data_IF_295033077330
#
_entry.id   IF_295033077330
#
_cell.length_a   1.000
_cell.length_b   1.000
_cell.length_c   1.000
_cell.angle_alpha   90.00
_cell.angle_beta   90.00
_cell.angle_gamma   90.00
#
_symmetry.space_group_name_H-M   'P 1'
#
loop_
_entity.id
_entity.type
_entity.pdbx_description
1 polymer ?
#
# COMPACT_ATOMS: atom_id res chain seq x y z
N UNK A 1 -17.62 -3.23 19.53
CA UNK A 1 -18.55 -2.14 18.95
C UNK A 1 -18.69 -1.94 17.72
N UNK A 2 -20.45 -1.55 17.14
CA UNK A 2 -20.92 -2.33 16.09
C UNK A 2 -20.36 -1.03 14.94
N UNK A 3 -20.08 -0.83 14.05
CA UNK A 3 -19.25 0.06 13.14
C UNK A 3 -20.72 0.47 11.84
N UNK A 4 -20.70 1.59 12.22
CA UNK A 4 -22.17 2.41 11.32
C UNK A 4 -21.64 2.99 9.66
N UNK A 5 -22.74 2.28 9.12
CA UNK A 5 -22.43 2.51 7.50
C UNK A 5 -22.73 4.21 7.21
N UNK A 6 -22.48 4.80 6.27
CA UNK A 6 -22.87 6.22 5.73
C UNK A 6 -23.64 6.02 4.74
N UNK A 7 -24.84 6.68 4.95
CA UNK A 7 -25.75 6.53 3.71
C UNK A 7 -25.76 7.86 2.54
N UNK A 8 -25.31 7.55 1.23
CA UNK A 8 -25.58 8.17 0.24
C UNK A 8 -26.94 8.83 -0.13
N UNK A 9 -27.03 9.57 -0.26
CA UNK A 9 -27.90 10.55 -0.86
C UNK A 9 -28.34 11.43 -2.21
N UNK A 10 -28.39 10.87 -3.21
CA UNK A 10 -28.24 11.51 -4.63
C UNK A 10 -28.75 12.40 -4.41
N UNK A 11 -29.13 13.78 -5.31
CA UNK A 11 -29.92 14.66 -5.46
C UNK A 11 -30.46 14.49 -7.11
N UNK A 12 -32.06 14.57 -7.48
CA UNK A 12 -33.06 14.23 -8.24
C UNK A 12 -32.66 15.35 -9.15
N UNK A 13 -32.85 15.05 -10.91
CA UNK A 13 -32.76 15.99 -12.07
C UNK A 13 -34.01 16.86 -11.67
N UNK A 14 -33.90 17.67 -11.93
CA UNK A 14 -35.23 18.42 -12.60
C UNK A 14 -34.57 19.76 -14.00
N UNK A 15 -35.32 19.14 -14.63
CA UNK A 15 -35.27 20.48 -15.81
C UNK A 15 -36.42 21.93 -15.54
N UNK A 16 -36.34 22.73 -16.05
CA UNK A 16 -37.01 23.24 -17.06
C UNK A 16 -36.56 23.90 -18.42
N UNK A 17 -36.56 24.09 -19.40
CA UNK A 17 -37.49 24.83 -20.60
C UNK A 17 -37.29 26.34 -21.01
N UNK A 18 -36.64 26.29 -21.43
CA UNK A 18 -36.76 28.11 -22.64
C UNK A 18 -37.97 28.60 -22.70
N UNK A 19 -37.86 29.98 -22.84
CA UNK A 19 -38.75 30.92 -23.60
C UNK A 19 -38.13 32.13 -23.87
N UNK A 20 -37.91 32.35 -25.15
CA UNK A 20 -37.79 33.48 -26.01
C UNK A 20 -38.21 34.61 -25.78
N UNK A 21 -37.61 36.00 -26.40
CA UNK A 21 -38.09 37.44 -26.05
C UNK A 21 -38.80 38.04 -26.82
N UNK A 22 -39.11 39.77 -26.08
CA UNK A 22 -40.12 40.79 -26.85
C UNK A 22 -39.00 42.12 -27.13
N UNK A 23 -38.94 42.29 -28.16
CA UNK A 23 -38.38 43.37 -28.32
C UNK A 23 -39.76 44.61 -28.19
N UNK A 24 -39.22 45.87 -27.78
CA UNK A 24 -39.74 47.16 -28.17
C UNK A 24 -38.62 48.23 -27.99
N UNK A 25 -38.02 48.84 -29.22
CA UNK A 25 -37.30 49.97 -29.02
C UNK A 25 -38.86 51.59 -29.66
N UNK A 26 -38.55 52.77 -29.36
CA UNK A 26 -37.34 53.29 -28.96
C UNK A 26 -37.73 55.26 -28.51
N UNK A 27 -37.36 55.39 -27.93
CA UNK A 27 -37.58 57.22 -28.30
C UNK A 27 -36.61 58.26 -27.49
N UNK A 28 -36.32 58.93 -28.76
CA UNK A 28 -35.50 60.06 -28.44
C UNK A 28 -35.70 61.25 -27.77
N UNK A 29 -34.59 61.66 -27.40
CA UNK A 29 -33.94 63.17 -27.40
C UNK A 29 -32.72 63.62 -27.68
N UNK A 30 -33.06 64.55 -28.43
CA UNK A 30 -31.91 65.69 -29.52
C UNK A 30 -31.60 66.46 -28.68
N UNK A 31 -30.37 67.05 -28.96
CA UNK A 31 -28.94 66.93 -28.83
C UNK A 31 -28.67 68.91 -27.73
N UNK A 32 -27.85 68.70 -27.39
CA UNK A 32 -26.82 70.08 -27.29
C UNK A 32 -25.47 70.25 -27.56
N UNK A 33 -25.02 70.89 -28.60
CA UNK A 33 -23.78 71.15 -29.34
C UNK A 33 -23.19 72.00 -28.45
N UNK A 34 -21.84 71.77 -28.23
CA UNK A 34 -20.43 73.17 -27.90
C UNK A 34 -19.44 72.52 -28.67
N UNK A 35 -18.50 73.13 -29.97
CA UNK A 35 -17.71 73.34 -30.16
C UNK A 35 -16.41 72.60 -28.83
N UNK A 36 -15.13 72.34 -30.12
CA UNK A 36 -14.08 72.48 -29.36
C UNK A 36 -13.29 71.57 -30.09
N UNK A 37 -11.93 72.40 -31.10
CA UNK A 37 -11.07 71.59 -31.87
C UNK A 37 -10.04 70.75 -31.16
N UNK A 38 -9.53 69.91 -32.42
CA UNK A 38 -8.40 69.69 -32.20
C UNK A 38 -7.59 68.37 -31.53
N UNK A 39 -7.19 67.32 -31.85
CA UNK A 39 -6.70 66.16 -31.45
C UNK A 39 -6.12 65.23 -33.22
N UNK A 40 -4.92 65.10 -32.97
CA UNK A 40 -3.87 63.76 -33.27
C UNK A 40 -2.91 63.47 -31.86
N UNK A 41 -2.77 62.06 -31.78
CA UNK A 41 -2.41 61.28 -32.57
C UNK A 41 -3.13 59.57 -32.35
N UNK A 42 -3.52 58.75 -32.94
CA UNK A 42 -4.16 57.55 -32.82
C UNK A 42 -3.62 56.84 -31.65
N UNK A 43 -4.16 55.75 -31.07
CA UNK A 43 -4.18 55.14 -29.83
C UNK A 43 -2.81 54.25 -29.97
N UNK A 44 -1.78 53.70 -28.44
CA UNK A 44 -1.06 52.78 -29.10
C UNK A 44 -1.59 51.62 -28.73
N UNK A 45 -1.94 51.08 -29.69
CA UNK A 45 -1.76 49.15 -29.33
C UNK A 45 -0.77 48.10 -29.39
N UNK A 46 0.37 48.20 -28.69
CA UNK A 46 0.41 46.67 -28.53
C UNK A 46 0.94 46.06 -27.48
N UNK A 47 0.48 46.67 -25.84
CA UNK A 47 0.66 45.71 -24.99
C UNK A 47 -0.46 44.69 -24.59
N UNK A 48 -1.57 44.66 -24.84
CA UNK A 48 -2.18 44.13 -24.49
C UNK A 48 -2.54 42.17 -25.15
N UNK A 49 -1.59 42.51 -26.05
CA UNK A 49 -0.99 41.10 -27.62
C UNK A 49 -0.26 40.71 -26.81
N UNK A 50 1.45 41.55 -26.32
CA UNK A 50 2.22 41.26 -25.30
C UNK A 50 2.27 40.34 -24.18
N UNK A 51 1.38 41.53 -23.12
CA UNK A 51 0.66 40.72 -22.02
C UNK A 51 0.08 39.14 -22.43
N UNK A 52 -1.23 39.00 -23.40
CA UNK A 52 -1.71 37.84 -23.18
C UNK A 52 -0.69 36.68 -23.96
N UNK A 53 0.30 37.15 -25.02
CA UNK A 53 1.20 36.45 -25.20
C UNK A 53 2.22 35.73 -24.28
N UNK A 54 2.54 36.64 -23.12
CA UNK A 54 3.37 36.14 -22.63
C UNK A 54 2.24 35.11 -21.03
N UNK A 55 1.00 35.80 -20.84
CA UNK A 55 0.29 34.44 -19.95
C UNK A 55 0.36 33.60 -20.52
N UNK A 56 0.39 33.60 -21.84
CA UNK A 56 0.11 32.07 -22.42
C UNK A 56 1.04 31.39 -22.49
N UNK A 57 2.23 31.58 -22.56
CA UNK A 57 4.05 31.16 -22.65
C UNK A 57 4.37 30.41 -21.21
N UNK A 58 3.82 31.31 -20.07
CA UNK A 58 4.08 31.21 -18.76
C UNK A 58 3.10 29.95 -17.88
N UNK A 59 1.67 30.09 -18.71
CA UNK A 59 0.54 28.89 -18.45
C UNK A 59 1.48 27.73 -19.04
N UNK A 60 1.89 27.68 -20.53
CA UNK A 60 1.93 26.69 -21.01
C UNK A 60 3.66 26.07 -20.53
N UNK A 61 4.27 26.74 -19.77
CA UNK A 61 5.55 26.67 -19.20
C UNK A 61 5.17 25.63 -18.03
N UNK A 62 4.20 26.28 -16.90
CA UNK A 62 3.86 25.45 -15.80
C UNK A 62 3.16 24.55 -15.82
N UNK A 63 2.45 24.56 -17.13
CA UNK A 63 2.00 23.06 -17.28
C UNK A 63 2.65 21.53 -18.17
N UNK A 64 3.68 22.33 -18.48
CA UNK A 64 4.63 21.20 -19.14
C UNK A 64 5.75 21.27 -18.20
N UNK A 65 6.21 21.77 -16.82
CA UNK A 65 6.66 21.36 -15.49
C UNK A 65 6.25 20.60 -14.68
N UNK A 66 4.62 20.69 -15.03
CA UNK A 66 3.83 19.74 -14.23
C UNK A 66 3.98 18.35 -14.70
N UNK A 67 3.07 18.25 -16.11
CA UNK A 67 2.45 17.23 -16.91
C UNK A 67 3.96 16.67 -17.42
N UNK A 68 5.27 17.16 -17.86
CA UNK A 68 6.46 15.89 -18.18
C UNK A 68 6.71 15.49 -17.26
N UNK A 69 7.01 15.52 -15.86
CA UNK A 69 7.31 15.02 -15.10
C UNK A 69 6.53 13.02 -14.57
N UNK A 70 5.16 14.20 -14.46
CA UNK A 70 4.15 13.07 -15.02
C UNK A 70 4.38 11.63 -15.95
N UNK A 71 4.22 12.52 -16.86
CA UNK A 71 4.19 11.45 -17.55
C UNK A 71 5.30 10.57 -18.24
N UNK A 72 7.16 10.77 -17.62
CA UNK A 72 8.33 10.26 -17.45
C UNK A 72 7.96 9.45 -16.65
N UNK A 73 7.42 9.46 -15.77
CA UNK A 73 7.00 8.63 -14.78
C UNK A 73 6.23 7.55 -14.86
N UNK A 74 5.09 7.89 -15.27
CA UNK A 74 3.89 6.91 -15.97
C UNK A 74 4.57 6.10 -17.51
N UNK A 75 5.36 7.04 -17.97
CA UNK A 75 6.14 5.98 -19.02
C UNK A 75 6.95 4.90 -18.79
N UNK A 76 7.83 5.35 -17.88
CA UNK A 76 8.57 4.63 -16.96
C UNK A 76 8.28 3.13 -16.39
N UNK A 77 7.02 3.64 -15.58
CA UNK A 77 6.38 2.36 -15.02
C UNK A 77 5.73 1.63 -15.98
N UNK A 78 5.47 1.94 -17.60
CA UNK A 78 5.07 1.38 -18.25
C UNK A 78 5.82 0.71 -19.17
N UNK A 79 7.15 0.95 -19.38
CA UNK A 79 8.24 0.32 -19.83
C UNK A 79 8.61 -0.66 -18.83
N UNK A 80 8.47 -0.53 -17.01
CA UNK A 80 8.52 -1.75 -16.52
C UNK A 80 7.99 -3.09 -16.74
N UNK A 81 6.63 -2.74 -17.44
CA UNK A 81 5.67 -3.95 -17.30
C UNK A 81 6.33 -4.51 -18.47
N UNK A 82 6.64 -3.94 -19.42
CA UNK A 82 6.96 -4.45 -20.75
C UNK A 82 7.91 -6.13 -20.68
N UNK A 83 7.97 -6.82 -21.83
CA UNK A 83 8.77 -7.84 -21.68
C UNK A 83 8.37 -8.95 -21.21
N UNK A 84 8.83 -10.38 -21.62
CA UNK A 84 8.36 -11.41 -20.88
C UNK A 84 9.14 -11.93 -19.80
N UNK A 85 8.65 -12.50 -18.05
CA UNK A 85 9.56 -12.81 -17.37
C UNK A 85 10.41 -13.89 -17.56
N UNK A 86 11.51 -14.06 -16.56
CA UNK A 86 12.05 -15.07 -17.26
C UNK A 86 11.48 -16.50 -16.66
N UNK A 87 12.16 -17.61 -17.40
CA UNK A 87 11.63 -18.72 -17.15
C UNK A 87 12.25 -18.93 -15.24
N UNK A 88 11.57 -20.10 -14.41
CA UNK A 88 11.54 -20.08 -13.08
C UNK A 88 11.35 -19.06 -12.36
N UNK A 89 11.07 -17.81 -12.39
CA UNK A 89 10.37 -16.75 -12.12
C UNK A 89 8.63 -17.27 -11.52
N UNK A 90 8.51 -18.33 -10.69
CA UNK A 90 7.45 -18.99 -10.05
C UNK A 90 7.61 -19.18 -8.28
N UNK A 91 6.68 -19.79 -8.12
CA UNK A 91 6.86 -19.84 -6.20
C UNK A 91 8.22 -20.68 -6.27
N UNK A 92 8.50 -20.57 -4.84
CA UNK A 92 9.90 -21.12 -4.38
C UNK A 92 9.66 -22.20 -2.94
N UNK A 93 7.71 -22.15 -3.35
CA UNK A 93 6.91 -22.88 -2.03
C UNK A 93 6.95 -21.94 -0.75
N UNK A 94 7.51 -20.76 -0.73
CA UNK A 94 7.65 -20.16 0.75
C UNK A 94 7.04 -18.70 0.27
N UNK A 95 5.49 -18.80 0.14
CA UNK A 95 4.72 -17.68 -0.14
C UNK A 95 3.81 -17.53 1.20
N UNK A 96 3.40 -16.31 1.69
CA UNK A 96 2.27 -15.83 2.65
C UNK A 96 1.10 -15.68 2.44
N UNK A 97 0.12 -15.67 3.29
CA UNK A 97 -0.82 -14.94 3.33
C UNK A 97 -1.59 -14.45 4.46
N UNK A 98 -2.50 -13.45 4.86
CA UNK A 98 -2.63 -12.70 5.94
C UNK A 98 -4.23 -13.43 5.97
N UNK A 99 -4.76 -13.82 7.47
CA UNK A 99 -5.54 -13.79 7.56
C UNK A 99 -6.32 -13.47 8.87
N UNK A 100 -7.78 -12.89 8.58
CA UNK A 100 -8.41 -12.20 9.43
C UNK A 100 -8.77 -12.47 11.20
N UNK A 101 -9.40 -11.60 11.68
CA UNK A 101 -9.36 -12.49 13.46
C UNK A 101 -10.06 -12.99 13.41
N UNK A 102 -11.27 -13.44 12.44
CA UNK A 102 -11.91 -14.57 12.77
C UNK A 102 -11.32 -16.13 13.30
N UNK A 103 -10.07 -16.29 13.08
CA UNK A 103 -9.17 -17.05 12.89
C UNK A 103 -8.73 -17.63 14.52
N UNK A 104 -8.91 -16.41 15.50
CA UNK A 104 -8.89 -16.30 16.24
C UNK A 104 -9.87 -16.52 17.56
N UNK A 105 -10.85 -15.69 17.17
CA UNK A 105 -11.94 -14.95 17.89
C UNK A 105 -13.08 -16.19 17.94
N UNK A 106 -12.92 -17.29 17.37
CA UNK A 106 -13.97 -18.38 17.34
C UNK A 106 -15.05 -18.70 16.21
N UNK A 107 -15.00 -17.39 15.42
CA UNK A 107 -16.28 -17.46 14.34
C UNK A 107 -15.46 -18.98 13.59
N UNK A 108 -14.31 -19.06 13.12
CA UNK A 108 -14.00 -20.26 12.17
C UNK A 108 -14.15 -21.66 13.09
N UNK A 109 -14.00 -22.27 12.66
CA UNK A 109 -14.22 -23.93 12.78
C UNK A 109 -13.53 -24.75 12.28
N UNK A 110 -13.67 -26.17 12.60
CA UNK A 110 -12.65 -26.98 11.55
C UNK A 110 -12.95 -27.63 10.37
N UNK A 111 -14.28 -27.27 9.44
CA UNK A 111 -14.70 -26.94 8.82
C UNK A 111 -14.12 -26.11 7.69
N UNK A 112 -13.78 -25.05 8.46
CA UNK A 112 -12.93 -23.64 7.79
C UNK A 112 -11.76 -24.13 7.40
N UNK A 113 -11.26 -24.78 8.84
CA UNK A 113 -9.59 -24.96 8.48
C UNK A 113 -9.12 -26.51 7.37
N UNK A 114 -10.48 -26.91 7.51
CA UNK A 114 -10.15 -28.36 5.96
C UNK A 114 -10.47 -27.52 4.90
N UNK A 115 -11.06 -26.21 4.62
CA UNK A 115 -11.21 -25.61 3.48
C UNK A 115 -10.00 -24.97 3.40
N UNK A 116 -9.06 -24.10 4.10
CA UNK A 116 -8.05 -23.26 4.32
C UNK A 116 -6.86 -24.11 3.84
N UNK A 117 -6.94 -25.75 4.14
CA UNK A 117 -6.08 -26.75 4.23
C UNK A 117 -5.79 -27.01 2.88
N UNK A 118 -7.56 -27.57 2.15
CA UNK A 118 -7.48 -27.80 0.72
C UNK A 118 -6.49 -26.85 -0.26
N UNK A 119 -7.21 -25.82 0.54
CA UNK A 119 -6.79 -24.37 -0.76
C UNK A 119 -5.24 -23.70 -0.80
N UNK A 120 -4.23 -24.23 0.62
CA UNK A 120 -3.18 -24.21 0.66
C UNK A 120 -2.67 -25.21 -0.05
N UNK A 121 -3.33 -26.41 -0.06
CA UNK A 121 -1.98 -27.42 -0.19
C UNK A 121 -1.79 -27.66 -2.05
N UNK A 122 -2.18 -26.96 -2.94
CA UNK A 122 -1.48 -26.51 -4.17
C UNK A 122 -1.03 -25.08 -4.78
N UNK A 123 -0.55 -24.46 -3.64
CA UNK A 123 0.16 -23.45 -3.23
C UNK A 123 1.75 -23.59 -2.97
N UNK A 124 2.38 -22.82 -2.61
CA UNK A 124 3.37 -22.07 -2.38
C UNK A 124 3.23 -21.37 -0.82
N UNK A 125 2.56 -21.42 -0.32
CA UNK A 125 2.05 -20.83 0.82
C UNK A 125 2.20 -22.13 1.97
N UNK A 126 3.50 -21.25 3.03
CA UNK A 126 3.92 -21.27 3.93
C UNK A 126 3.83 -20.68 5.07
N UNK A 127 3.42 -19.43 5.45
CA UNK A 127 3.06 -18.72 6.28
C UNK A 127 2.02 -17.91 6.57
N UNK A 128 1.21 -18.19 7.77
CA UNK A 128 -0.32 -17.53 7.61
C UNK A 128 -0.01 -16.07 9.03
N UNK A 129 -0.12 -15.31 8.87
CA UNK A 129 0.05 -14.10 9.17
C UNK A 129 -1.71 -13.76 9.90
N UNK A 130 -1.88 -14.08 11.10
CA UNK A 130 -3.17 -14.05 11.75
C UNK A 130 -3.23 -13.21 12.68
N UNK A 131 -4.25 -12.18 11.99
CA UNK A 131 -4.81 -11.16 12.97
C UNK A 131 -5.34 -11.53 14.62
N UNK A 132 -4.17 -11.35 15.11
CA UNK A 132 -4.27 -11.29 16.34
C UNK A 132 -4.35 -10.58 17.53
N UNK A 133 -4.43 -9.13 17.04
CA UNK A 133 -4.56 -7.96 17.68
C UNK A 133 -6.01 -7.46 16.98
N UNK A 134 -6.01 -5.90 17.69
CA UNK A 134 -4.92 -4.86 17.38
C UNK A 134 -4.13 -5.02 19.28
N UNK A 135 -2.34 -4.24 19.52
CA UNK A 135 -2.11 -4.12 20.50
C UNK A 135 -2.88 -2.98 21.10
N UNK A 136 -2.79 -2.48 21.95
CA UNK A 136 -3.14 -1.19 22.64
C UNK A 136 -1.99 -0.18 22.46
N UNK A 137 -2.43 0.88 22.87
CA UNK A 137 -1.28 1.99 22.34
C UNK A 137 -0.10 1.93 23.40
N UNK A 138 -0.33 1.30 24.38
CA UNK A 138 0.81 1.07 25.04
C UNK A 138 1.69 -0.14 25.29
N UNK A 139 1.02 -0.93 23.90
CA UNK A 139 2.00 -2.33 23.43
C UNK A 139 1.82 -3.37 24.23
N UNK A 140 0.63 -3.33 25.05
CA UNK A 140 0.33 -4.43 25.03
C UNK A 140 -0.94 -4.82 24.64
N UNK A 141 -0.81 -6.51 24.71
CA UNK A 141 -2.11 -7.40 23.79
C UNK A 141 -2.89 -7.90 24.90
N UNK A 142 -4.46 -7.41 24.89
CA UNK A 142 -5.25 -8.20 25.45
C UNK A 142 -6.01 -9.28 25.00
N UNK A 143 -5.36 -10.73 26.18
CA UNK A 143 -5.27 -12.41 25.36
C UNK A 143 -7.10 -12.45 25.30
N UNK A 144 -7.98 -11.28 25.42
CA UNK A 144 -9.46 -11.78 25.17
C UNK A 144 -9.63 -11.79 23.95
N UNK A 145 -8.61 -11.02 22.68
CA UNK A 145 -8.97 -10.90 21.24
C UNK A 145 -8.91 -12.24 20.62
N UNK A 146 -7.83 -13.36 21.12
CA UNK A 146 -7.70 -14.30 20.58
C UNK A 146 -8.39 -15.58 21.32
N UNK A 147 -9.10 -15.80 21.87
CA UNK A 147 -9.41 -17.15 22.84
C UNK A 147 -9.29 -18.40 22.18
N UNK A 148 -9.58 -18.76 20.80
CA UNK A 148 -8.94 -20.13 20.25
C UNK A 148 -8.01 -19.70 19.46
N UNK A 149 -6.79 -18.99 19.53
CA UNK A 149 -5.33 -19.20 18.77
C UNK A 149 -4.64 -20.12 19.15
N UNK A 150 -4.88 -20.95 20.24
CA UNK A 150 -4.13 -22.19 20.57
C UNK A 150 -4.73 -23.79 19.47
N UNK A 151 -6.13 -23.54 19.53
CA UNK A 151 -6.73 -23.77 18.60
C UNK A 151 -6.53 -24.09 17.06
N UNK A 152 -6.29 -23.30 16.83
CA UNK A 152 -5.86 -22.85 15.20
C UNK A 152 -4.45 -23.14 15.46
N UNK A 153 -3.61 -22.71 16.11
CA UNK A 153 -2.13 -23.45 15.53
C UNK A 153 -1.91 -24.68 15.50
N UNK A 154 -2.58 -25.18 16.62
CA UNK A 154 -2.30 -27.19 16.86
C UNK A 154 -3.29 -27.87 15.70
N UNK A 155 -4.31 -27.38 15.33
CA UNK A 155 -4.88 -27.57 14.09
C UNK A 155 -4.11 -27.55 13.34
N UNK A 156 -3.78 -26.21 12.58
CA UNK A 156 -2.53 -25.75 11.21
C UNK A 156 -1.14 -26.95 11.46
N UNK A 157 -0.36 -27.08 12.78
CA UNK A 157 0.61 -28.08 12.67
C UNK A 157 0.21 -29.62 12.07
N UNK A 158 -1.16 -29.83 12.89
CA UNK A 158 -1.83 -31.23 12.62
C UNK A 158 -2.24 -31.33 11.21
N UNK A 159 -2.78 -30.60 10.47
CA UNK A 159 -3.85 -30.95 9.07
C UNK A 159 -2.91 -30.25 8.07
N UNK A 160 -1.90 -29.45 8.03
CA UNK A 160 -1.05 -28.59 7.15
C UNK A 160 0.77 -28.49 7.84
N UNK A 161 1.05 -29.63 7.60
CA UNK A 161 2.94 -29.98 8.20
C UNK A 161 3.51 -28.97 6.95
N UNK A 162 4.14 -27.90 7.85
CA UNK A 162 4.97 -27.30 7.45
C UNK A 162 4.76 -26.02 7.09
N UNK A 163 3.86 -25.69 7.53
CA UNK A 163 3.06 -24.03 7.19
C UNK A 163 2.76 -23.87 8.77
N UNK A 164 3.41 -22.77 8.83
CA UNK A 164 3.86 -21.90 9.83
C UNK A 164 2.63 -20.87 10.56
N UNK A 165 2.55 -20.74 11.44
CA UNK A 165 1.43 -19.75 12.26
C UNK A 165 2.38 -18.69 12.56
N UNK A 166 2.19 -17.43 12.28
CA UNK A 166 2.59 -16.13 12.81
C UNK A 166 1.52 -15.08 13.54
N UNK A 167 1.91 -14.91 14.59
CA UNK A 167 1.24 -13.95 15.52
C UNK A 167 0.64 -12.43 14.57
N UNK A 168 0.19 -11.91 13.70
CA UNK A 168 -0.03 -10.54 13.26
C UNK A 168 -0.54 -9.78 14.13
N UNK A 169 0.28 -8.35 14.80
CA UNK A 169 0.14 -7.76 15.95
C UNK A 169 0.73 -6.41 14.77
N UNK A 170 -0.53 -5.42 15.08
CA UNK A 170 -0.42 -4.19 15.11
C UNK A 170 -0.93 -3.18 16.07
N UNK A 171 -0.51 -1.54 15.48
CA UNK A 171 -1.51 -0.43 15.75
C UNK A 171 -1.02 0.48 15.00
N UNK A 172 -1.81 1.59 15.54
CA UNK A 172 -1.73 3.06 14.98
C UNK A 172 -0.61 3.57 15.52
N UNK A 173 0.54 4.24 15.09
CA UNK A 173 1.51 4.83 15.46
C UNK A 173 1.01 6.28 15.88
N UNK A 174 1.62 6.66 16.57
CA UNK A 174 1.48 8.06 16.78
C UNK A 174 2.50 9.24 16.59
N UNK A 175 2.63 8.45 14.90
CA UNK A 175 3.80 9.24 14.67
C UNK A 175 3.28 10.94 13.86
N UNK A 176 1.68 10.93 13.14
CA UNK A 176 1.16 11.94 12.19
C UNK A 176 0.02 12.58 13.07
N UNK A 177 0.04 11.63 14.02
CA UNK A 177 -1.38 12.39 14.63
C UNK A 177 -1.04 11.91 16.64
N UNK A 178 -1.78 12.84 17.48
CA UNK A 178 -1.03 12.79 19.07
C UNK A 178 -1.82 11.41 19.45
N UNK A 179 -3.01 10.70 19.08
CA UNK A 179 -3.39 9.48 19.29
C UNK A 179 -2.47 8.19 18.69
N UNK A 180 -2.51 7.30 19.00
CA UNK A 180 -1.66 5.78 18.68
C UNK A 180 -0.35 5.61 19.47
N UNK A 181 0.18 4.40 19.38
CA UNK A 181 1.08 3.70 20.18
C UNK A 181 2.50 4.84 19.69
N UNK A 182 3.14 4.88 21.27
CA UNK A 182 4.65 5.87 20.60
C UNK A 182 5.69 4.77 21.13
N UNK A 183 6.49 4.77 19.85
CA UNK A 183 7.69 4.08 20.37
C UNK A 183 8.58 4.54 21.06
N UNK A 184 8.58 6.14 20.93
CA UNK A 184 10.02 6.85 21.13
C UNK A 184 9.65 6.30 23.09
N UNK A 185 8.89 5.73 23.59
CA UNK A 185 8.66 5.44 25.23
C UNK A 185 9.19 3.94 25.05
N UNK A 186 10.22 3.76 26.01
CA UNK A 186 10.55 2.42 26.31
C UNK A 186 10.08 1.44 27.24
N UNK A 187 8.89 2.26 27.29
CA UNK A 187 7.87 1.40 28.11
C UNK A 187 6.84 0.73 27.41
N UNK A 188 6.45 1.14 26.44
CA UNK A 188 5.71 0.89 24.85
C UNK A 188 6.24 -0.20 24.76
N UNK A 189 7.44 -0.01 24.24
CA UNK A 189 8.67 -0.78 23.21
C UNK A 189 8.60 -2.58 24.09
N UNK A 190 8.73 -2.12 25.50
CA UNK A 190 9.10 -3.43 26.73
C UNK A 190 7.22 -4.22 26.35
N UNK A 191 6.50 -3.27 26.53
CA UNK A 191 4.90 -4.12 26.58
C UNK A 191 4.96 -4.57 25.05
N UNK A 192 5.37 -3.83 23.99
CA UNK A 192 4.86 -5.37 22.74
C UNK A 192 6.40 -6.15 22.87
N UNK A 193 7.59 -6.16 23.17
CA UNK A 193 8.54 -7.34 23.72
C UNK A 193 7.81 -8.22 24.25
N UNK A 194 6.89 -7.73 25.31
CA UNK A 194 6.42 -9.11 26.22
C UNK A 194 4.76 -9.46 25.47
N UNK A 195 4.41 -8.62 24.82
CA UNK A 195 3.06 -8.85 23.90
C UNK A 195 3.73 -10.05 22.44
N UNK A 196 5.12 -10.17 22.20
CA UNK A 196 5.91 -10.74 21.64
C UNK A 196 5.74 -12.23 22.14
N UNK A 197 6.69 -12.22 23.58
CA UNK A 197 6.57 -13.37 24.24
C UNK A 197 4.75 -14.04 25.17
N UNK A 198 4.61 -13.28 25.18
CA UNK A 198 3.16 -13.44 25.18
C UNK A 198 2.40 -14.38 24.16
N UNK A 199 2.43 -14.57 22.58
CA UNK A 199 1.81 -14.82 21.87
C UNK A 199 2.55 -16.16 21.44
N UNK A 200 3.76 -16.20 21.77
CA UNK A 200 5.10 -17.30 21.50
C UNK A 200 4.58 -18.26 22.56
N UNK A 201 4.26 -17.88 23.96
CA UNK A 201 3.37 -18.69 24.75
C UNK A 201 2.46 -19.47 24.14
N UNK A 202 1.51 -19.03 23.66
CA UNK A 202 0.19 -19.67 22.86
C UNK A 202 0.56 -20.68 22.10
N UNK A 203 1.77 -20.82 21.28
CA UNK A 203 2.19 -21.58 20.52
C UNK A 203 2.34 -21.38 19.16
N UNK A 204 1.99 -19.85 19.29
CA UNK A 204 2.64 -19.52 17.67
C UNK A 204 3.89 -19.86 16.83
N UNK A 205 4.00 -19.86 15.93
CA UNK A 205 5.99 -20.17 15.12
C UNK A 205 6.32 -18.55 14.92
N UNK A 206 5.82 -17.94 15.22
CA UNK A 206 6.68 -16.61 15.22
C UNK A 206 5.78 -15.45 15.10
N UNK A 207 6.07 -14.00 15.25
CA UNK A 207 5.50 -12.52 14.72
C UNK A 207 5.56 -11.66 13.94
N UNK A 208 4.49 -11.18 13.24
CA UNK A 208 4.16 -10.57 12.33
C UNK A 208 4.02 -9.25 13.23
N UNK A 209 5.11 -8.18 12.56
CA UNK A 209 4.49 -7.16 13.18
C UNK A 209 3.82 -6.23 12.05
N UNK A 210 3.02 -5.18 12.17
CA UNK A 210 2.40 -4.22 11.07
C UNK A 210 2.16 -2.54 11.76
N UNK A 211 3.36 -1.95 12.25
CA UNK A 211 2.86 -0.68 12.76
C UNK A 211 2.77 0.41 11.79
N UNK A 212 1.93 1.08 11.83
CA UNK A 212 1.34 2.31 10.52
C UNK A 212 0.91 3.91 11.53
N UNK A 213 1.30 4.88 11.00
CA UNK A 213 2.20 5.05 10.12
C UNK A 213 3.53 5.19 10.46
N UNK A 214 4.80 4.46 9.20
CA UNK A 214 5.97 4.70 10.10
C UNK A 214 7.19 5.36 9.63
N UNK A 215 7.46 6.08 9.42
CA UNK A 215 8.49 6.61 8.66
C UNK A 215 9.79 6.22 8.39
N UNK A 216 10.57 6.80 7.62
CA UNK A 216 11.68 6.89 7.58
C UNK A 216 13.07 7.02 8.45
N UNK A 217 13.83 6.27 9.15
CA UNK A 217 14.61 6.33 9.82
C UNK A 217 14.40 6.51 11.20
N UNK A 218 13.43 5.60 11.82
CA UNK A 218 12.72 5.53 13.52
C UNK A 218 13.93 4.45 14.05
N UNK A 219 14.61 5.42 14.43
CA UNK A 219 15.40 4.09 15.58
C UNK A 219 14.85 3.50 16.62
N UNK A 220 14.06 4.02 17.20
CA UNK A 220 13.38 3.57 18.18
C UNK A 220 12.44 2.29 17.69
N UNK A 221 11.79 2.24 16.36
CA UNK A 221 11.27 0.96 15.59
C UNK A 221 12.27 0.04 15.28
N UNK A 222 13.92 0.44 14.88
CA UNK A 222 14.49 -0.56 14.74
C UNK A 222 14.95 -1.38 16.02
N UNK A 223 15.44 -0.31 17.25
CA UNK A 223 15.67 -0.87 18.52
C UNK A 223 14.56 -1.93 18.75
N UNK A 224 13.21 -1.54 18.45
CA UNK A 224 12.08 -2.96 19.11
C UNK A 224 12.34 -4.19 18.35
N UNK A 225 12.56 -3.89 16.67
CA UNK A 225 12.42 -4.93 16.00
C UNK A 225 14.28 -5.59 16.44
N UNK A 226 15.21 -5.37 17.28
CA UNK A 226 16.55 -6.39 17.52
C UNK A 226 16.16 -6.49 19.11
N UNK A 227 15.25 -5.82 19.93
CA UNK A 227 14.93 -6.61 21.19
C UNK A 227 13.44 -7.73 20.70
N UNK A 228 13.21 -7.29 19.65
CA UNK A 228 11.84 -8.60 19.75
C UNK A 228 12.42 -9.93 18.87
N UNK A 229 13.96 -9.56 17.63
CA UNK A 229 14.29 -10.61 17.18
C UNK A 229 14.94 -11.45 18.27
N UNK A 230 15.46 -10.85 19.59
CA UNK A 230 16.37 -11.61 20.43
C UNK A 230 15.53 -12.65 21.35
N UNK A 231 13.64 -12.41 21.23
CA UNK A 231 12.62 -13.22 21.54
C UNK A 231 12.58 -14.43 20.98
N UNK A 232 12.35 -13.68 19.83
CA UNK A 232 11.93 -15.01 18.56
C UNK A 232 13.52 -16.10 18.52
N UNK A 233 14.46 -15.52 18.29
CA UNK A 233 15.59 -16.39 18.23
C UNK A 233 15.62 -17.20 19.56
N UNK A 234 15.13 -16.84 20.25
CA UNK A 234 15.57 -17.75 22.18
C UNK A 234 14.77 -18.92 21.59
N UNK A 235 13.94 -18.49 20.87
CA UNK A 235 12.54 -19.57 21.00
C UNK A 235 12.46 -19.87 19.10
N UNK A 236 13.21 -20.31 18.16
CA UNK A 236 13.57 -20.77 17.45
C UNK A 236 12.18 -19.76 16.37
N UNK A 237 11.77 -19.19 17.00
CA UNK A 237 10.66 -18.55 15.84
C UNK A 237 11.05 -17.40 15.42
N UNK A 238 9.67 -17.48 14.47
CA UNK A 238 9.99 -16.31 13.28
C UNK A 238 10.24 -14.78 13.45
N UNK A 239 11.03 -14.08 13.06
CA UNK A 239 9.94 -12.62 12.97
C UNK A 239 10.06 -11.89 11.79
N UNK A 240 8.70 -11.76 11.40
CA UNK A 240 8.37 -10.77 10.28
C UNK A 240 7.88 -9.81 10.54
N UNK A 241 7.98 -8.81 9.53
CA UNK A 241 7.18 -7.04 8.75
C UNK A 241 6.16 -7.11 8.02
N UNK A 242 5.61 -6.32 8.06
CA UNK A 242 4.38 -6.05 7.21
C UNK A 242 5.40 -4.32 6.27
N UNK A 243 5.78 -4.08 5.61
CA UNK A 243 6.90 -2.67 5.19
C UNK A 243 5.85 -1.85 4.22
N UNK A 244 5.89 -0.72 4.19
CA UNK A 244 5.55 0.15 3.57
C UNK A 244 6.46 0.20 2.21
N UNK A 245 5.59 0.71 0.68
CA UNK A 245 6.24 0.74 -0.42
C UNK A 245 7.28 1.48 -0.34
N UNK A 246 8.56 1.27 -0.81
CA UNK A 246 9.82 2.13 -1.29
C UNK A 246 9.49 3.21 -2.20
N UNK A 247 10.24 4.19 -1.66
CA UNK A 247 10.30 5.17 -2.44
C UNK A 247 10.74 5.07 -4.13
N UNK A 248 9.85 5.50 -4.96
CA UNK A 248 9.59 5.28 -6.22
C UNK A 248 11.24 5.52 -6.93
N UNK A 249 11.61 6.87 -6.67
CA UNK A 249 12.58 7.93 -6.82
C UNK A 249 13.80 8.54 -5.71
N UNK A 250 14.69 8.22 -5.30
CA UNK A 250 15.75 8.68 -4.57
C UNK A 250 15.33 9.84 -3.75
N UNK A 251 14.73 10.01 -2.45
CA UNK A 251 14.37 11.51 -1.83
C UNK A 251 12.96 11.85 -2.15
N UNK A 252 12.51 11.16 -2.84
CA UNK A 252 10.85 11.82 -2.93
C UNK A 252 9.93 11.84 -1.59
N UNK A 253 10.41 10.42 -0.86
CA UNK A 253 9.74 10.35 0.69
C UNK A 253 9.90 11.64 1.42
N UNK A 254 11.10 12.34 1.02
CA UNK A 254 11.22 13.70 1.96
C UNK A 254 10.90 14.81 1.41
N UNK A 255 10.41 14.97 0.32
CA UNK A 255 10.08 15.95 -0.84
C UNK A 255 8.39 15.96 0.20
N UNK A 256 7.77 14.68 0.20
CA UNK A 256 6.37 14.66 -0.06
C UNK A 256 5.95 14.19 1.65
N UNK A 257 7.13 14.10 2.48
CA UNK A 257 7.09 14.13 3.37
C UNK A 257 7.08 16.04 4.34
N UNK A 258 8.16 16.65 3.21
CA UNK A 258 7.70 18.17 3.53
C UNK A 258 6.79 19.03 3.06
N UNK A 259 6.06 18.28 2.44
CA UNK A 259 4.78 19.43 1.41
C UNK A 259 3.40 18.32 2.40
N UNK A 260 3.13 17.12 2.28
CA UNK A 260 2.19 16.99 2.69
C UNK A 260 2.28 16.31 4.13
N UNK A 261 3.19 16.52 4.97
CA UNK A 261 3.15 15.59 6.18
C UNK A 261 3.30 14.28 6.73
N UNK A 262 3.00 13.76 4.93
CA UNK A 262 2.94 11.99 5.22
C UNK A 262 3.65 11.52 4.19
N UNK A 263 4.74 11.25 4.59
CA UNK A 263 5.61 9.99 3.51
C UNK A 263 4.98 9.26 3.53
N UNK A 264 4.43 8.92 1.91
CA UNK A 264 4.08 7.59 1.58
C UNK A 264 4.86 6.31 1.79
N UNK A 265 5.92 6.94 1.56
CA UNK A 265 7.12 6.02 1.20
C UNK A 265 8.07 5.80 2.22
N UNK A 266 8.62 4.39 2.57
CA UNK A 266 10.49 4.23 3.17
C UNK A 266 11.22 4.45 2.17
N UNK A 267 12.32 5.12 2.82
CA UNK A 267 13.39 4.77 2.00
C UNK A 267 14.64 3.74 1.69
N UNK A 268 14.65 3.21 0.44
CA UNK A 268 15.50 2.12 0.65
C UNK A 268 16.67 1.57 1.22
N UNK A 269 17.12 2.66 2.07
CA UNK A 269 18.11 2.56 3.15
C UNK A 269 17.35 1.86 4.58
N UNK A 270 16.30 2.87 4.78
CA UNK A 270 15.66 2.34 6.19
C UNK A 270 15.09 1.31 5.58
N UNK A 271 14.18 0.54 4.96
CA UNK A 271 13.88 -0.84 4.10
C UNK A 271 14.85 -1.64 4.59
N UNK A 272 16.47 -1.24 3.81
CA UNK A 272 17.09 -2.27 3.85
C UNK A 272 17.52 -2.50 5.63
N UNK A 273 17.53 -1.46 6.27
CA UNK A 273 17.82 -1.60 7.64
C UNK A 273 17.08 -2.57 8.31
N UNK A 274 15.63 -2.20 8.01
CA UNK A 274 14.59 -3.62 8.75
C UNK A 274 14.63 -4.66 7.95
N UNK A 275 15.04 -4.77 6.76
CA UNK A 275 15.39 -5.83 6.02
C UNK A 275 16.53 -7.21 7.17
N UNK A 276 17.39 -6.29 7.32
CA UNK A 276 18.84 -6.98 8.47
C UNK A 276 18.43 -7.32 9.80
N UNK A 277 16.92 -7.01 10.18
CA UNK A 277 16.97 -7.25 11.63
C UNK A 277 15.87 -8.57 11.26
N UNK A 278 15.31 -8.83 11.15
CA UNK A 278 13.94 -9.38 10.50
C UNK A 278 14.46 -10.89 9.54
N UNK A 279 13.50 -12.21 9.87
CA UNK A 279 13.44 -13.30 9.60
C UNK A 279 12.65 -12.81 8.13
N UNK A 280 11.62 -12.36 7.64
CA UNK A 280 10.54 -12.35 6.50
C UNK A 280 10.16 -10.55 6.44
N UNK A 281 10.30 -10.35 5.40
CA UNK A 281 9.94 -8.48 5.43
C UNK A 281 8.60 -8.54 3.65
N UNK A 282 8.02 -8.40 4.39
CA UNK A 282 6.85 -8.24 3.42
C UNK A 282 6.24 -7.05 2.92
N UNK A 283 6.67 -6.78 1.65
CA UNK A 283 6.11 -5.36 0.83
C UNK A 283 4.74 -5.31 0.75
N UNK A 284 4.01 -4.58 1.20
CA UNK A 284 2.58 -3.83 1.04
C UNK A 284 2.91 -3.07 -0.43
N UNK A 285 2.56 -3.70 -1.37
CA UNK A 285 3.06 -3.39 -2.97
C UNK A 285 1.45 -2.67 -3.02
N UNK A 286 0.51 -2.30 -2.89
CA UNK A 286 -0.96 -1.71 -3.61
C UNK A 286 -1.10 -0.85 -2.54
N UNK A 287 -2.10 0.08 -2.71
CA UNK A 287 -2.88 1.47 -2.50
C UNK A 287 -1.53 2.29 -3.47
N UNK A 288 -1.35 2.03 -4.84
CA UNK A 288 -0.68 2.67 -5.33
C UNK A 288 -0.92 4.64 -6.22
N UNK A 289 -2.56 4.06 -6.15
CA UNK A 289 -3.16 5.41 -6.96
C UNK A 289 -3.46 5.18 -8.38
N UNK A 290 -2.77 4.49 -8.58
CA UNK A 290 -2.37 3.89 -10.64
C UNK A 290 -3.77 3.64 -11.05
N UNK A 291 -4.02 4.39 -12.49
CA UNK A 291 -4.89 3.83 -12.98
C UNK A 291 -5.46 2.48 -13.71
N UNK A 292 -4.25 2.34 -14.27
CA UNK A 292 -4.46 1.14 -15.61
C UNK A 292 -3.33 -0.46 -14.43
N UNK A 293 -3.93 -0.98 -14.93
CA UNK A 293 -3.22 -2.48 -14.84
C UNK A 293 -1.75 -2.62 -15.19
N UNK A 294 -1.24 -2.17 -16.18
CA UNK A 294 -0.17 -2.13 -16.79
C UNK A 294 0.86 -1.01 -15.93
N UNK A 295 0.63 -0.09 -15.50
CA UNK A 295 1.08 1.16 -14.64
C UNK A 295 1.54 0.74 -13.07
N UNK A 296 0.24 -0.15 -12.62
CA UNK A 296 0.33 -0.99 -11.31
C UNK A 296 1.18 -2.06 -11.46
N UNK A 297 1.53 -2.96 -12.59
CA UNK A 297 2.56 -4.08 -12.46
C UNK A 297 4.06 -3.34 -12.57
N UNK A 298 3.85 -2.22 -13.48
CA UNK A 298 5.01 -1.84 -14.06
C UNK A 298 5.71 -1.22 -12.29
N UNK A 299 5.02 -0.61 -11.74
CA UNK A 299 5.57 0.03 -10.31
C UNK A 299 5.71 -1.38 -9.49
N UNK A 300 5.12 -2.31 -9.31
CA UNK A 300 4.94 -3.54 -8.79
C UNK A 300 6.54 -4.35 -9.13
N UNK A 301 6.76 -4.01 -10.87
CA UNK A 301 8.24 -4.73 -11.19
C UNK A 301 9.65 -3.69 -10.66
N UNK A 302 9.21 -2.31 -10.53
CA UNK A 302 9.95 -1.38 -9.79
C UNK A 302 10.33 -1.64 -8.00
N UNK A 303 9.24 -2.00 -7.58
CA UNK A 303 9.31 -2.11 -6.19
C UNK A 303 9.77 -3.39 -5.74
N UNK A 304 9.57 -4.33 -6.32
CA UNK A 304 10.69 -5.82 -6.46
C UNK A 304 11.73 -5.54 -6.85
N UNK A 305 11.72 -5.16 -7.81
CA UNK A 305 13.74 -4.55 -7.82
C UNK A 305 14.25 -3.83 -6.97
N UNK A 306 13.62 -2.76 -6.21
CA UNK A 306 14.03 -1.87 -5.25
C UNK A 306 14.42 -2.54 -3.62
N UNK A 307 13.71 -3.50 -3.46
CA UNK A 307 13.70 -4.71 -2.52
C UNK A 307 14.74 -5.93 -2.37
N UNK A 308 14.50 -5.91 -3.61
CA UNK A 308 15.48 -7.34 -3.97
C UNK A 308 17.36 -6.45 -3.81
N UNK A 309 17.19 -5.40 -4.19
CA UNK A 309 18.60 -4.43 -4.37
C UNK A 309 19.20 -4.81 -2.35
N UNK A 310 18.66 -4.59 -1.88
CA UNK A 310 18.57 -4.29 -0.29
C UNK A 310 18.13 -5.19 0.81
N UNK A 311 17.23 -5.87 0.31
CA UNK A 311 17.25 -7.14 0.95
C UNK A 311 18.22 -8.49 1.21
N UNK A 312 18.58 -8.38 2.03
CA UNK A 312 20.07 -9.32 2.02
C UNK A 312 19.89 -10.78 1.68
N UNK A 313 20.62 -11.46 1.07
CA UNK A 313 20.60 -13.00 0.90
C UNK A 313 20.02 -13.98 1.70
N UNK A 314 19.88 -13.28 2.86
CA UNK A 314 19.57 -14.63 4.30
C UNK A 314 17.74 -14.32 4.70
N UNK A 315 17.61 -12.73 4.62
CA UNK A 315 16.38 -12.76 4.53
C UNK A 315 15.32 -12.84 3.90
N UNK A 316 13.90 -13.27 4.17
CA UNK A 316 13.04 -13.73 3.04
C UNK A 316 12.56 -12.62 2.82
N UNK A 317 12.54 -11.97 1.30
CA UNK A 317 11.51 -11.00 0.91
C UNK A 317 10.21 -11.39 0.38
N UNK A 318 9.05 -10.86 0.35
CA UNK A 318 7.57 -11.36 0.17
C UNK A 318 7.15 -9.95 -0.49
N UNK A 319 6.47 -9.89 -1.93
CA UNK A 319 6.12 -9.13 -2.26
C UNK A 319 4.24 -9.57 -1.97
N UNK A 320 3.23 -8.40 -1.52
CA UNK A 320 2.39 -8.06 -1.19
C UNK A 320 1.40 -7.98 -2.63
N UNK A 321 0.24 -9.19 -2.74
CA UNK A 321 -0.78 -9.12 -3.59
C UNK A 321 -1.83 -8.70 -2.69
N UNK A 322 -3.24 -7.97 -3.55
CA UNK A 322 -4.21 -7.26 -3.28
C UNK A 322 -5.34 -8.45 -3.65
N UNK A 323 -5.25 -9.29 -2.47
CA UNK A 323 -6.56 -10.14 -2.78
C UNK A 323 -8.27 -9.40 -2.35
N UNK A 324 -8.22 -7.93 -2.04
CA UNK A 324 -9.09 -7.48 -1.68
C UNK A 324 -9.61 -6.37 -2.89
N UNK A 325 -10.69 -6.22 -2.11
CA UNK A 325 -11.40 -5.20 -3.81
C UNK A 325 -12.31 -3.89 -3.05
N UNK A 326 -11.55 -2.47 -2.82
CA UNK A 326 -11.82 -1.24 -2.45
C UNK A 326 -11.52 -0.66 -3.74
N UNK A 327 -12.51 0.53 -3.71
CA UNK A 327 -12.76 1.81 -4.52
C UNK A 327 -12.32 2.59 -3.44
N UNK A 328 -10.91 3.40 -3.35
CA UNK A 328 -11.16 4.81 -2.38
C UNK A 328 -9.65 5.88 -2.88
N UNK A 329 -9.61 6.77 -2.50
CA UNK A 329 -8.36 7.57 -2.95
C UNK A 329 -7.57 7.15 -2.72
N UNK A 330 -6.40 6.75 -3.81
CA UNK A 330 -5.52 5.65 -2.98
C UNK A 330 -5.03 4.17 -3.87
N UNK A 331 -6.48 3.59 -3.96
CA UNK A 331 -6.69 2.17 -4.43
C UNK A 331 -7.91 2.00 -5.63
N UNK A 332 -7.75 1.73 -6.58
CA UNK A 332 -8.55 1.28 -7.86
C UNK A 332 -8.68 -0.48 -7.98
N UNK A 333 -9.91 -0.67 -7.25
CA UNK A 333 -9.84 -2.28 -7.83
C UNK A 333 -9.54 -2.92 -9.38
N UNK A 334 -9.84 -2.09 -9.86
CA UNK A 334 -9.92 -2.36 -11.91
C UNK A 334 -8.33 -2.14 -12.37
N UNK A 335 -7.41 -1.78 -11.57
CA UNK A 335 -6.14 -1.50 -12.10
C UNK A 335 -5.07 -2.76 -11.07
N UNK A 336 -5.30 -2.62 -9.68
CA UNK A 336 -4.68 -3.28 -8.87
C UNK A 336 -4.98 -4.45 -9.02
N UNK A 337 -4.98 -5.27 -9.45
CA UNK A 337 -5.34 -6.71 -9.55
C UNK A 337 -4.06 -7.86 -9.30
N UNK A 338 -4.42 -8.67 -8.81
CA UNK A 338 -3.46 -10.41 -8.76
C UNK A 338 -3.03 -10.76 -10.06
N UNK A 339 -3.38 -10.56 -10.90
CA UNK A 339 -2.64 -10.87 -12.51
C UNK A 339 -1.49 -9.96 -12.78
N UNK A 340 -2.01 -8.26 -12.67
CA UNK A 340 -1.00 -7.45 -12.98
C UNK A 340 0.35 -7.10 -11.82
N UNK A 341 0.11 -7.44 -10.29
CA UNK A 341 0.43 -7.62 -9.41
C UNK A 341 1.88 -8.58 -9.64
N UNK A 342 1.33 -10.09 -9.83
CA UNK A 342 2.10 -11.18 -9.83
C UNK A 342 2.81 -11.00 -11.24
N UNK A 343 2.65 -10.53 -12.59
CA UNK A 343 3.64 -10.21 -13.70
C UNK A 343 4.32 -9.17 -13.03
N UNK A 344 4.03 -8.06 -12.80
CA UNK A 344 5.08 -7.13 -12.63
C UNK A 344 6.34 -7.61 -11.08
N UNK A 345 6.13 -8.64 -9.93
CA UNK A 345 6.59 -9.11 -9.02
C UNK A 345 7.78 -10.58 -10.15
N UNK A 346 6.94 -11.11 -11.01
CA UNK A 346 7.86 -11.95 -12.19
C UNK A 346 8.74 -11.22 -12.60
N UNK A 347 8.45 -10.09 -13.43
CA UNK A 347 9.47 -8.90 -14.24
C UNK A 347 10.50 -8.36 -13.73
N UNK A 348 10.50 -7.99 -12.20
CA UNK A 348 11.46 -7.63 -11.26
C UNK A 348 12.07 -8.27 -10.93
N UNK A 349 11.76 -9.25 -10.44
CA UNK A 349 12.40 -10.80 -10.23
C UNK A 349 13.33 -11.18 -11.32
N UNK A 350 12.88 -11.55 -12.28
CA UNK A 350 13.86 -11.47 -13.78
C UNK A 350 14.89 -10.71 -13.68
N UNK A 351 14.94 -9.60 -14.12
CA UNK A 351 15.89 -8.67 -13.94
C UNK A 351 17.11 -8.21 -12.80
N UNK A 352 16.41 -8.50 -11.60
CA UNK A 352 17.10 -8.04 -10.68
C UNK A 352 17.89 -9.24 -10.07
N UNK A 353 16.87 -10.45 -9.70
CA UNK A 353 17.78 -11.85 -9.04
C UNK A 353 16.59 -12.81 -9.10
N UNK A 354 16.88 -13.09 -10.82
CA UNK A 354 15.85 -14.28 -11.22
C UNK A 354 16.29 -15.91 -10.40
N UNK A 355 17.52 -15.86 -9.44
CA UNK A 355 17.09 -17.20 -8.59
C UNK A 355 17.01 -17.21 -7.32
N UNK A 356 17.01 -15.72 -7.14
CA UNK A 356 16.80 -15.51 -5.32
C UNK A 356 15.64 -16.75 -4.76
N UNK A 357 16.57 -17.25 -4.29
CA UNK A 357 15.88 -18.91 -3.33
C UNK A 357 14.85 -18.19 -2.13
N UNK A 358 14.76 -17.17 -1.23
CA UNK A 358 14.54 -16.76 -0.39
C UNK A 358 13.43 -15.73 -0.43
N UNK A 359 12.57 -15.92 -1.32
CA UNK A 359 11.63 -15.63 -2.47
C UNK A 359 10.31 -15.41 -2.71
N UNK A 360 9.08 -14.59 -2.34
CA UNK A 360 7.92 -15.52 -2.37
C UNK A 360 6.94 -13.85 -2.68
N UNK A 361 5.59 -14.51 -2.39
CA UNK A 361 4.68 -13.26 -2.23
C UNK A 361 3.80 -13.79 -1.43
N UNK A 362 2.87 -12.52 -0.91
CA UNK A 362 2.38 -12.50 0.38
C UNK A 362 0.60 -11.95 -0.19
N UNK A 363 -0.38 -12.70 0.00
CA UNK A 363 -1.81 -12.37 -0.10
C UNK A 363 -2.12 -11.77 0.61
N UNK A 364 -2.96 -10.69 0.69
CA UNK A 364 -3.54 -9.76 1.73
C UNK A 364 -4.87 -9.39 0.99
N UNK A 365 -5.99 -10.15 1.83
CA UNK A 365 -6.34 -11.14 2.63
C UNK A 365 -7.34 -11.60 2.82
N UNK A 366 -7.50 -12.82 3.22
CA UNK A 366 -8.53 -14.26 3.20
C UNK A 366 -10.31 -14.00 2.80
N UNK A 367 -10.45 -12.89 3.85
CA UNK A 367 -12.47 -12.86 3.79
C UNK A 367 -12.45 -12.01 2.43
N UNK A 368 -11.59 -11.40 1.82
CA UNK A 368 -11.64 -10.54 0.76
C UNK A 368 -11.63 -11.24 -0.77
N UNK A 369 -11.08 -12.05 -0.31
CA UNK A 369 -10.27 -13.09 -1.77
C UNK A 369 -11.05 -13.34 -2.54
N UNK A 370 -11.22 -13.70 -3.72
CA UNK A 370 -12.40 -14.15 -4.82
C UNK A 370 -11.73 -15.47 -5.38
N UNK A 371 -12.43 -15.88 -5.85
CA UNK A 371 -12.18 -17.60 -6.69
C UNK A 371 -11.28 -16.67 -7.94
N UNK A 372 -11.16 -15.27 -8.38
CA UNK A 372 -10.16 -15.18 -9.56
C UNK A 372 -8.75 -14.60 -8.87
N UNK A 373 -8.79 -14.43 -7.82
CA UNK A 373 -7.90 -13.73 -7.29
C UNK A 373 -6.96 -15.18 -6.88
N UNK A 374 -7.46 -16.43 -6.80
CA UNK A 374 -7.26 -17.49 -6.49
C UNK A 374 -6.34 -18.23 -7.36
N UNK A 375 -7.63 -18.27 -8.67
CA UNK A 375 -6.78 -18.40 -9.68
C UNK A 375 -5.98 -17.52 -10.80
N UNK A 376 -5.73 -16.40 -10.22
CA UNK A 376 -4.92 -15.42 -10.72
C UNK A 376 -3.11 -16.03 -10.35
N UNK A 377 -3.32 -16.27 -9.25
CA UNK A 377 -2.21 -16.91 -8.02
C UNK A 377 -1.85 -18.17 -8.64
N UNK A 378 -2.78 -18.73 -8.43
CA UNK A 378 -1.94 -20.04 -8.73
C UNK A 378 -1.38 -20.24 -10.56
N UNK A 379 -2.39 -19.71 -11.44
CA UNK A 379 -2.03 -19.37 -12.61
C UNK A 379 -0.61 -18.75 -13.51
N UNK A 380 -0.96 -17.51 -12.66
CA UNK A 380 0.91 -16.67 -12.39
C UNK A 380 1.80 -16.89 -11.84
N UNK A 381 2.18 -17.46 -10.28
CA UNK A 381 2.66 -17.64 -9.55
C UNK A 381 2.91 -19.15 -9.35
N UNK A 382 1.99 -20.07 -9.24
CA UNK A 382 2.22 -21.34 -8.57
C UNK A 382 3.02 -22.13 -9.86
N UNK A 383 1.69 -22.55 -10.77
CA UNK A 383 1.34 -23.50 -11.98
C UNK A 383 0.95 -24.56 -11.82
#
# INVERSE_FOLDING_TARGET
MAATEPRNTEPKDTEPKSTEPKDAEPKDAEPKDADGEAGPPGPPAPEKKKRLRRTRRITLAVLLVLLLPLLTAETALRINYMGDPADGTHTRNRDAIWLGHAWVDGRKKDADLTALARDLKTTGIRDLYVHTGPMEHDGTLPKSLYPRARWLVDAVHREMPGVRVQAFLGDVLATESPDGMRLEKPATRAAVVDSARQVLDVGYDGVHLDLEPLHSGDGDYLSLLDDVRAVTRARDAQLSVAAHQIDPLPGFHSFWGTVAGHPKWWSQEFFGQVARRVDQIAVMSYDTMQPLESLYGGYVAQQTSLALEVTPPTTHLLMGLPFYHENRFGHWNHAETVAAAVRGVRLGLSRTDADRERFGVAAYIDFAATEQDWASYRDGWVR
#
